data_IF_130433839488
#
_entry.id   IF_130433839488
#
_cell.length_a   1.000
_cell.length_b   1.000
_cell.length_c   1.000
_cell.angle_alpha   90.00
_cell.angle_beta   90.00
_cell.angle_gamma   90.00
#
_symmetry.space_group_name_H-M   'P 1'
#
loop_
_entity.id
_entity.type
_entity.pdbx_description
1 polymer ?
#
# COMPACT_ATOMS: atom_id res chain seq x y z
N UNK A 1 22.05 2.08 -5.28
CA UNK A 1 22.22 0.77 -3.76
C UNK A 1 23.08 -0.12 -3.30
N UNK A 2 24.07 0.99 -3.09
CA UNK A 2 25.25 0.62 -2.81
C UNK A 2 25.47 -0.71 -1.31
N UNK A 3 24.31 -0.73 -1.08
CA UNK A 3 23.98 -1.25 0.44
C UNK A 3 23.78 -2.68 -0.16
N UNK A 4 23.88 -3.42 -1.26
CA UNK A 4 23.60 -4.48 -1.94
C UNK A 4 25.34 -4.84 -2.38
N UNK A 5 25.29 -6.49 -2.11
CA UNK A 5 26.26 -7.40 -2.19
C UNK A 5 25.91 -7.60 -4.10
N UNK A 6 27.46 -7.71 -4.36
CA UNK A 6 27.59 -8.21 -5.92
C UNK A 6 26.02 -9.43 -6.22
N UNK A 7 25.38 -9.46 -7.28
CA UNK A 7 24.12 -10.30 -7.49
C UNK A 7 23.14 -9.76 -6.95
N UNK A 8 22.59 -8.69 -6.26
CA UNK A 8 21.57 -8.38 -5.07
C UNK A 8 20.91 -7.99 -5.99
N UNK A 9 19.54 -7.74 -5.19
CA UNK A 9 18.19 -7.18 -5.92
C UNK A 9 17.26 -6.19 -4.78
N UNK A 10 17.48 -5.15 -5.56
CA UNK A 10 16.64 -3.78 -4.71
C UNK A 10 15.21 -3.95 -5.67
N UNK A 11 14.16 -4.22 -4.79
CA UNK A 11 12.49 -4.16 -5.01
C UNK A 11 12.14 -3.25 -4.57
N UNK A 12 11.51 -2.15 -4.71
CA UNK A 12 10.68 -1.22 -5.11
C UNK A 12 9.23 -1.08 -5.10
N UNK A 13 8.66 -0.57 -3.66
CA UNK A 13 6.99 0.09 -4.09
C UNK A 13 6.93 1.66 -4.49
N UNK A 14 6.75 2.11 -5.47
CA UNK A 14 6.91 3.46 -6.36
C UNK A 14 8.30 3.63 -6.91
N UNK A 15 8.42 4.95 -7.92
CA UNK A 15 9.02 5.72 -8.69
C UNK A 15 10.45 5.71 -7.85
N UNK A 16 11.52 5.07 -7.96
CA UNK A 16 12.82 5.83 -7.24
C UNK A 16 13.68 6.18 -8.53
N UNK A 17 14.75 7.54 -8.47
CA UNK A 17 15.81 7.40 -9.29
C UNK A 17 16.50 6.37 -9.08
N UNK A 18 16.92 5.98 -10.59
CA UNK A 18 17.67 4.70 -10.63
C UNK A 18 19.19 5.99 -11.54
N UNK A 19 20.37 5.16 -10.72
CA UNK A 19 21.66 5.86 -11.16
C UNK A 19 21.73 4.80 -12.43
N UNK A 20 21.85 5.28 -13.67
CA UNK A 20 22.68 4.56 -14.61
C UNK A 20 23.81 4.14 -15.24
N UNK A 21 24.53 4.78 -13.99
CA UNK A 21 26.00 4.43 -13.97
C UNK A 21 26.75 3.47 -13.11
N UNK A 22 26.03 2.87 -12.15
CA UNK A 22 26.05 2.08 -11.27
C UNK A 22 26.38 0.48 -12.22
N UNK A 23 27.01 -0.59 -11.13
CA UNK A 23 27.26 -1.50 -11.78
C UNK A 23 26.15 -2.45 -12.38
N UNK A 24 26.20 -3.48 -13.74
CA UNK A 24 25.16 -4.16 -13.97
C UNK A 24 24.68 -5.51 -13.37
N UNK A 25 25.98 -5.70 -12.46
CA UNK A 25 26.00 -7.21 -11.41
C UNK A 25 24.73 -6.64 -10.27
N UNK A 26 23.82 -5.95 -10.01
CA UNK A 26 22.70 -5.62 -9.79
C UNK A 26 21.44 -5.22 -10.07
N UNK A 27 20.38 -5.96 -10.10
CA UNK A 27 19.21 -5.87 -10.24
C UNK A 27 18.72 -4.72 -9.50
N UNK A 28 17.55 -3.60 -10.16
CA UNK A 28 16.44 -3.06 -9.67
C UNK A 28 15.26 -2.96 -10.43
N UNK A 29 13.90 -3.53 -9.51
CA UNK A 29 12.95 -3.92 -9.90
C UNK A 29 12.07 -2.37 -9.01
N UNK A 30 11.32 -1.63 -10.01
CA UNK A 30 10.49 -0.93 -9.79
C UNK A 30 9.33 -1.74 -9.48
N UNK A 31 8.98 -2.14 -8.65
CA UNK A 31 6.99 -3.39 -8.51
C UNK A 31 5.90 -2.30 -8.70
N UNK A 32 5.09 -2.53 -9.53
CA UNK A 32 3.87 -2.22 -9.89
C UNK A 32 2.79 -3.07 -9.67
N UNK A 33 2.67 -3.44 -8.21
CA UNK A 33 1.62 -4.32 -7.72
C UNK A 33 0.17 -4.43 -7.61
N UNK A 34 -0.14 -3.54 -8.27
CA UNK A 34 -1.56 -3.41 -8.54
C UNK A 34 -2.57 -4.20 -9.32
N UNK A 35 -3.54 -4.77 -8.80
CA UNK A 35 -4.38 -5.69 -9.02
C UNK A 35 -5.20 -5.29 -10.40
N UNK A 36 -5.79 -4.14 -10.34
CA UNK A 36 -5.96 -3.10 -11.33
C UNK A 36 -5.97 -3.12 -12.56
N UNK A 37 -4.38 -3.15 -12.68
CA UNK A 37 -3.31 -2.46 -13.92
C UNK A 37 -4.00 -3.83 -14.64
N UNK A 38 -4.19 -3.48 -16.34
CA UNK A 38 -4.15 -4.52 -17.31
C UNK A 38 -3.53 -6.23 -16.93
N UNK A 39 -1.79 -5.51 -17.27
CA UNK A 39 -0.81 -6.38 -17.27
C UNK A 39 -0.83 -7.30 -16.19
N UNK A 40 -1.70 -7.25 -14.92
CA UNK A 40 -1.61 -7.74 -13.48
C UNK A 40 -3.07 -9.02 -13.58
N UNK A 41 -3.81 -8.61 -14.42
CA UNK A 41 -4.93 -9.28 -14.34
C UNK A 41 -5.32 -11.18 -14.13
N UNK A 42 -4.43 -11.55 -14.74
CA UNK A 42 -4.29 -12.90 -14.62
C UNK A 42 -3.65 -13.30 -12.96
N UNK A 43 -2.96 -12.64 -13.10
CA UNK A 43 -2.37 -12.73 -11.56
C UNK A 43 -3.15 -12.42 -10.52
N UNK A 44 -3.76 -11.47 -10.92
CA UNK A 44 -5.05 -11.22 -9.62
C UNK A 44 -6.36 -12.20 -9.23
N UNK A 45 -6.23 -12.56 -10.80
CA UNK A 45 -7.46 -13.98 -10.87
C UNK A 45 -6.66 -14.84 -9.82
N UNK A 46 -5.69 -15.20 -10.00
CA UNK A 46 -5.30 -16.47 -9.27
C UNK A 46 -5.28 -15.54 -7.90
N UNK A 47 -4.74 -14.99 -7.52
CA UNK A 47 -4.33 -14.57 -6.25
C UNK A 47 -5.73 -13.92 -5.07
N UNK A 48 -6.85 -12.80 -5.84
CA UNK A 48 -7.19 -12.90 -4.91
C UNK A 48 -8.49 -13.65 -4.18
N UNK A 49 -8.83 -14.86 -4.95
CA UNK A 49 -9.85 -15.86 -4.07
C UNK A 49 -9.01 -16.86 -3.08
N UNK A 50 -7.72 -16.60 -2.73
CA UNK A 50 -6.93 -16.86 -1.77
C UNK A 50 -7.11 -15.86 -0.35
N UNK A 51 -7.20 -14.59 -0.83
CA UNK A 51 -7.36 -13.56 0.28
C UNK A 51 -7.96 -13.56 1.55
N UNK A 52 -9.33 -14.15 1.28
CA UNK A 52 -10.09 -14.30 2.39
C UNK A 52 -9.57 -15.87 3.27
N UNK A 53 -9.07 -16.44 3.07
CA UNK A 53 -8.44 -17.52 3.55
C UNK A 53 -7.27 -17.18 4.34
N UNK A 54 -6.58 -16.04 3.50
CA UNK A 54 -5.37 -15.93 4.62
C UNK A 54 -5.36 -14.79 5.22
N UNK A 55 -6.82 -13.70 5.25
CA UNK A 55 -7.12 -12.87 6.21
C UNK A 55 -7.34 -14.06 7.51
N UNK A 56 -8.16 -14.47 7.33
CA UNK A 56 -8.87 -15.52 8.37
C UNK A 56 -7.76 -16.22 9.17
N UNK A 57 -6.69 -16.55 8.45
CA UNK A 57 -5.55 -17.22 9.14
C UNK A 57 -4.94 -16.19 9.62
N UNK A 58 -4.65 -15.64 9.44
CA UNK A 58 -3.62 -14.57 10.13
C UNK A 58 -2.53 -14.35 9.17
N UNK A 59 -2.10 -15.18 8.40
CA UNK A 59 -0.83 -14.82 7.21
C UNK A 59 -0.99 -13.39 6.71
N UNK A 60 -2.32 -12.85 6.44
CA UNK A 60 -2.20 -11.18 6.49
C UNK A 60 -2.98 -10.58 7.28
N UNK A 61 -2.25 -9.44 7.76
CA UNK A 61 -3.24 -9.04 8.97
C UNK A 61 -3.35 -7.73 8.55
N UNK A 62 -4.24 -6.70 8.73
CA UNK A 62 -4.46 -5.33 8.86
C UNK A 62 -4.07 -4.50 9.70
N UNK A 63 -3.65 -3.42 8.84
CA UNK A 63 -3.43 -2.50 10.14
C UNK A 63 -4.52 -2.10 10.87
N UNK A 64 -4.44 -1.59 12.46
CA UNK A 64 -5.10 -1.28 12.86
C UNK A 64 -6.36 -0.13 12.51
N UNK A 65 -7.96 -0.39 12.69
CA UNK A 65 -8.29 0.64 11.67
C UNK A 65 -8.70 1.58 13.03
N UNK A 66 -8.81 2.81 12.34
CA UNK A 66 -9.28 4.23 13.74
C UNK A 66 -10.46 4.84 12.60
N UNK A 67 -11.45 4.47 13.36
CA UNK A 67 -12.48 4.88 12.53
C UNK A 67 -13.02 6.48 13.23
N UNK A 68 -12.92 7.36 12.07
CA UNK A 68 -12.85 8.62 12.06
C UNK A 68 -14.44 9.25 12.22
N UNK A 69 -15.05 9.85 13.18
CA UNK A 69 -16.44 10.31 13.32
C UNK A 69 -16.97 11.51 12.32
N UNK A 70 -17.96 11.86 12.49
CA UNK A 70 -18.69 13.26 11.04
C UNK A 70 -18.57 12.24 9.93
N UNK A 71 -18.99 10.88 9.52
CA UNK A 71 -19.05 10.56 8.07
C UNK A 71 -17.71 10.73 7.13
N UNK A 72 -18.81 11.20 5.89
CA UNK A 72 -18.03 11.74 5.17
C UNK A 72 -16.84 13.06 5.32
N UNK A 73 -17.30 13.71 6.08
CA UNK A 73 -17.35 15.13 6.77
C UNK A 73 -15.56 14.88 7.42
N UNK A 74 -15.73 13.72 7.83
CA UNK A 74 -14.04 13.37 8.29
C UNK A 74 -12.89 13.30 7.76
N UNK A 75 -12.98 13.13 6.13
CA UNK A 75 -11.70 12.94 5.53
C UNK A 75 -11.05 13.48 5.54
N UNK A 76 -11.57 14.83 5.91
CA UNK A 76 -10.56 16.60 5.69
C UNK A 76 -9.92 16.25 7.17
N UNK A 77 -10.17 15.80 8.32
CA UNK A 77 -9.43 15.39 9.39
C UNK A 77 -8.49 14.90 9.19
N UNK A 78 -8.84 13.33 8.78
CA UNK A 78 -8.00 12.65 8.42
C UNK A 78 -6.99 13.01 7.68
N UNK A 79 -7.34 13.60 6.68
CA UNK A 79 -6.06 14.21 5.39
C UNK A 79 -5.01 15.17 6.33
N UNK A 80 -5.57 16.48 7.38
CA UNK A 80 -4.53 16.91 8.26
C UNK A 80 -3.97 16.00 9.24
N UNK A 81 -4.27 15.16 10.03
CA UNK A 81 -3.75 14.54 10.72
C UNK A 81 -2.55 13.42 9.94
N UNK A 82 -2.62 12.94 8.69
CA UNK A 82 -1.69 12.53 7.72
C UNK A 82 -0.57 13.38 7.19
N UNK A 83 -1.16 15.13 7.18
CA UNK A 83 -0.02 16.13 6.51
C UNK A 83 0.85 16.53 7.79
N UNK A 84 -0.22 16.62 9.03
CA UNK A 84 0.78 16.65 10.48
C UNK A 84 1.62 15.11 10.59
N UNK A 85 1.66 14.11 10.35
CA UNK A 85 2.74 13.19 10.44
C UNK A 85 1.92 12.33 11.79
N UNK A 86 0.60 12.65 12.03
CA UNK A 86 0.50 12.25 13.09
C UNK A 86 -0.44 10.95 13.39
N UNK A 87 -0.15 9.61 12.27
CA UNK A 87 -0.76 8.34 12.05
C UNK A 87 0.33 7.57 12.04
N UNK A 88 0.06 6.58 13.22
CA UNK A 88 1.38 5.59 13.20
C UNK A 88 0.76 4.24 12.75
N UNK A 89 1.14 3.88 12.34
CA UNK A 89 0.71 2.04 11.85
C UNK A 89 -0.49 1.65 11.76
N UNK A 90 -1.87 2.80 11.77
CA UNK A 90 -3.02 2.95 11.25
C UNK A 90 -3.93 3.48 10.74
N UNK A 91 -4.82 2.77 10.18
CA UNK A 91 -5.53 2.89 8.94
C UNK A 91 -6.86 3.61 9.24
N UNK A 92 -7.21 4.99 8.79
CA UNK A 92 -8.01 5.87 9.04
C UNK A 92 -8.90 5.11 8.37
N UNK A 93 -10.10 5.46 9.00
CA UNK A 93 -11.18 5.00 7.80
C UNK A 93 -12.59 6.01 7.86
N UNK A 94 -13.43 6.24 7.62
CA UNK A 94 -14.53 7.19 7.48
C UNK A 94 -15.83 6.60 7.09
N UNK A 95 -16.73 6.76 7.54
CA UNK A 95 -18.00 5.70 7.38
C UNK A 95 -18.87 7.02 6.37
N UNK A 96 -19.20 6.76 5.13
CA UNK A 96 -19.81 8.09 4.86
C UNK A 96 -20.88 8.13 5.28
N UNK A 97 -22.22 7.28 4.93
CA UNK A 97 -23.03 7.06 5.11
C UNK A 97 -23.76 7.44 7.02
N UNK A 98 -22.49 7.68 7.71
CA UNK A 98 -22.69 8.25 9.13
C UNK A 98 -22.85 9.89 8.83
N UNK A 99 -22.88 10.33 7.72
CA UNK A 99 -23.32 11.96 7.04
C UNK A 99 -24.64 11.50 6.90
N UNK A 100 -25.69 11.92 7.80
CA UNK A 100 -27.35 11.46 7.28
C UNK A 100 -27.19 13.24 6.39
N UNK A 101 -28.04 13.26 5.79
CA UNK A 101 -28.19 14.14 4.81
C UNK A 101 -29.42 14.72 6.02
N UNK A 102 -29.29 15.97 6.67
CA UNK A 102 -30.06 16.76 7.04
C UNK A 102 -30.99 17.92 5.93
#
# INVERSE_FOLDING_TARGET
YALLASGGSLITVGHIPIDETEPKEKTVIVLWGVFWAPQNRELAKEALPYLTALLESGQIKTNAAEVLPGGLLGVSSGLDLHRNQQVHAKKLVVHPQETAQA
#
